data_IF_684805289599
#
_entry.id   IF_684805289599
#
_cell.length_a   1.000
_cell.length_b   1.000
_cell.length_c   1.000
_cell.angle_alpha   90.00
_cell.angle_beta   90.00
_cell.angle_gamma   90.00
#
_symmetry.space_group_name_H-M   'P 1'
#
loop_
_entity.id
_entity.type
_entity.pdbx_description
1 polymer ?
#
# COMPACT_ATOMS: atom_id res chain seq x y z
N UNK A 1 -21.99 25.52 20.64
CA UNK A 1 -20.38 25.26 20.29
C UNK A 1 -20.94 24.23 19.46
N UNK A 2 -21.38 23.81 18.23
CA UNK A 2 -21.85 22.79 17.77
C UNK A 2 -21.86 22.43 16.25
N UNK A 3 -21.07 23.27 15.36
CA UNK A 3 -21.13 22.94 14.18
C UNK A 3 -19.86 22.92 13.61
N UNK A 4 -18.21 23.17 14.23
CA UNK A 4 -17.09 23.18 14.03
C UNK A 4 -16.76 21.64 14.50
N UNK A 5 -17.23 21.27 15.46
CA UNK A 5 -16.89 20.31 16.07
C UNK A 5 -16.98 18.72 15.44
N UNK A 6 -18.66 18.45 14.80
CA UNK A 6 -18.23 17.73 14.04
C UNK A 6 -18.09 17.78 12.36
N UNK A 7 -17.35 18.94 11.77
CA UNK A 7 -17.13 18.74 10.60
C UNK A 7 -15.23 18.51 10.71
N UNK A 8 -14.54 18.56 11.64
CA UNK A 8 -13.44 18.45 12.39
C UNK A 8 -12.96 16.92 12.65
N UNK A 9 -14.34 16.87 13.01
CA UNK A 9 -14.34 14.64 13.60
C UNK A 9 -14.48 13.89 12.31
N UNK A 10 -15.01 14.84 11.21
CA UNK A 10 -15.35 13.83 9.23
C UNK A 10 -14.20 13.93 9.32
N UNK A 11 -13.21 15.11 9.24
CA UNK A 11 -11.96 15.56 8.25
C UNK A 11 -10.82 15.02 9.04
N UNK A 12 -11.02 14.29 10.06
CA UNK A 12 -9.93 13.29 10.67
C UNK A 12 -10.08 12.21 10.25
N UNK A 13 -10.88 11.20 10.08
CA UNK A 13 -11.06 9.86 9.41
C UNK A 13 -10.71 9.84 8.46
N UNK A 14 -10.82 10.86 7.43
CA UNK A 14 -10.41 11.40 5.91
C UNK A 14 -8.79 11.56 5.78
N UNK A 15 -8.57 12.45 6.57
CA UNK A 15 -7.14 12.70 6.88
C UNK A 15 -6.33 11.42 6.83
N UNK A 16 -6.18 10.05 7.82
CA UNK A 16 -5.53 9.83 8.06
C UNK A 16 -5.61 8.31 6.77
N UNK A 17 -6.63 8.41 6.22
CA UNK A 17 -6.45 7.14 4.77
C UNK A 17 -6.44 8.20 3.53
N UNK A 18 -6.30 9.23 3.61
CA UNK A 18 -4.81 9.97 2.77
C UNK A 18 -3.92 9.69 2.86
N UNK A 19 -3.23 9.73 4.07
CA UNK A 19 -1.95 10.02 4.44
C UNK A 19 -1.62 8.12 4.44
N UNK A 20 -2.20 7.22 4.49
CA UNK A 20 -2.10 5.86 4.38
C UNK A 20 -1.74 5.43 3.18
N UNK A 21 -2.68 5.91 2.14
CA UNK A 21 -2.62 5.57 0.58
C UNK A 21 -1.39 6.37 -0.35
N UNK A 22 -0.70 7.08 0.56
CA UNK A 22 0.50 7.68 0.26
C UNK A 22 1.46 7.43 0.39
N UNK A 23 1.34 6.70 1.83
CA UNK A 23 2.66 6.33 2.38
C UNK A 23 2.47 4.89 1.20
N UNK A 24 1.74 4.17 1.19
CA UNK A 24 1.47 2.67 0.46
C UNK A 24 1.66 3.08 -0.91
N UNK A 25 1.11 4.04 -1.85
CA UNK A 25 1.62 4.31 -3.13
C UNK A 25 3.43 4.91 -3.50
N UNK A 26 3.83 5.70 -2.15
CA UNK A 26 5.42 5.52 -2.49
C UNK A 26 6.37 4.41 -2.01
N UNK A 27 5.75 3.47 -1.16
CA UNK A 27 6.87 2.20 -1.02
C UNK A 27 6.46 1.74 -2.25
N UNK A 28 5.23 1.11 -2.67
CA UNK A 28 4.89 0.33 -4.28
C UNK A 28 5.85 1.17 -4.97
N UNK A 29 5.95 2.22 -5.10
CA UNK A 29 7.06 2.69 -6.46
C UNK A 29 7.91 2.75 -6.31
N UNK A 30 8.30 2.62 -4.98
CA UNK A 30 9.87 2.39 -4.64
C UNK A 30 10.40 0.96 -5.16
N UNK A 31 9.46 0.32 -4.54
CA UNK A 31 9.93 -1.62 -4.94
C UNK A 31 9.69 -1.84 -6.36
N UNK A 32 8.97 -1.04 -7.04
CA UNK A 32 8.75 -1.28 -8.54
C UNK A 32 9.84 -1.01 -9.41
N UNK A 33 10.43 0.85 -8.92
CA UNK A 33 11.40 0.94 -9.12
C UNK A 33 12.50 -0.37 -9.16
N UNK A 34 12.46 -0.93 -8.01
CA UNK A 34 14.15 -1.76 -7.76
C UNK A 34 13.40 -3.20 -8.75
N UNK A 35 12.49 -3.08 -8.56
CA UNK A 35 12.24 -4.48 -9.48
C UNK A 35 12.54 -4.03 -11.25
N UNK A 36 12.31 -2.57 -11.41
CA UNK A 36 12.90 -2.52 -12.97
C UNK A 36 14.17 -2.28 -13.19
N UNK A 37 14.72 -2.18 -11.84
CA UNK A 37 16.43 -1.78 -12.15
C UNK A 37 16.99 -3.34 -12.18
N UNK A 38 16.41 -4.41 -11.18
CA UNK A 38 17.07 -5.99 -11.51
C UNK A 38 16.65 -6.49 -12.79
N UNK A 39 15.26 -5.99 -13.48
CA UNK A 39 14.90 -6.28 -14.65
C UNK A 39 15.91 -6.23 -15.48
N UNK A 40 16.58 -5.12 -15.40
CA UNK A 40 17.71 -4.41 -16.42
C UNK A 40 18.54 -5.02 -16.42
N UNK A 41 19.29 -5.49 -15.56
CA UNK A 41 20.70 -5.95 -14.97
C UNK A 41 20.32 -7.44 -15.71
N UNK A 42 19.31 -8.29 -15.47
CA UNK A 42 19.00 -9.43 -15.96
C UNK A 42 19.16 -9.69 -17.55
N UNK A 43 18.40 -8.40 -17.94
CA UNK A 43 18.67 -7.64 -19.47
C UNK A 43 20.28 -8.08 -19.92
N UNK A 44 20.64 -6.98 -19.34
CA UNK A 44 21.95 -6.58 -19.71
C UNK A 44 23.18 -7.97 -19.15
N UNK A 45 23.05 -8.95 -18.75
CA UNK A 45 23.66 -9.88 -18.24
C UNK A 45 23.21 -10.94 -18.98
N UNK A 46 21.78 -11.00 -19.71
CA UNK A 46 21.63 -12.14 -21.12
C UNK A 46 22.42 -11.64 -22.29
N UNK A 47 22.68 -9.94 -22.40
CA UNK A 47 22.98 -9.49 -24.01
C UNK A 47 24.58 -9.65 -23.68
N UNK A 48 25.02 -9.82 -22.45
CA UNK A 48 26.62 -10.21 -21.93
C UNK A 48 27.10 -11.47 -22.49
N UNK A 49 25.88 -12.39 -21.98
CA UNK A 49 26.44 -13.67 -22.45
C UNK A 49 26.33 -13.99 -23.75
N UNK A 50 24.90 -13.28 -25.21
CA UNK A 50 25.42 -13.67 -25.85
C UNK A 50 26.53 -13.19 -26.58
N UNK A 51 26.90 -11.94 -26.21
CA UNK A 51 28.44 -11.27 -26.55
C UNK A 51 29.41 -12.41 -26.38
N UNK A 52 29.66 -13.10 -25.26
CA UNK A 52 30.83 -13.83 -24.97
C UNK A 52 30.56 -15.37 -25.56
N UNK A 53 29.19 -15.86 -25.90
CA UNK A 53 28.77 -16.53 -26.45
C UNK A 53 29.67 -16.63 -28.21
N UNK A 54 29.01 -15.85 -28.72
CA UNK A 54 29.40 -15.00 -30.22
C UNK A 54 31.11 -15.03 -30.36
N UNK A 55 31.93 -14.67 -29.45
CA UNK A 55 33.42 -14.77 -29.64
C UNK A 55 34.07 -16.03 -28.77
N UNK A 56 33.18 -16.39 -27.94
CA UNK A 56 33.90 -18.26 -27.37
C UNK A 56 33.40 -19.01 -28.93
N UNK A 57 32.93 -18.75 -29.38
CA UNK A 57 32.35 -19.89 -30.87
C UNK A 57 32.86 -19.23 -32.49
N UNK A 58 32.73 -18.35 -32.48
CA UNK A 58 32.85 -17.27 -34.04
C UNK A 58 34.77 -17.08 -33.70
N UNK A 59 34.69 -16.29 -32.46
CA UNK A 59 36.48 -15.94 -32.62
C UNK A 59 37.09 -17.12 -31.89
N UNK A 60 36.81 -17.71 -31.37
CA UNK A 60 37.66 -18.86 -31.00
C UNK A 60 38.42 -18.53 -29.95
N UNK A 61 37.80 -17.58 -28.76
CA UNK A 61 38.58 -17.47 -27.86
C UNK A 61 38.55 -17.93 -26.70
N UNK A 62 38.88 -19.49 -26.40
CA UNK A 62 38.04 -20.41 -24.93
C UNK A 62 38.42 -19.56 -23.46
N UNK A 63 39.34 -18.11 -23.68
CA UNK A 63 39.75 -17.45 -22.24
C UNK A 63 38.43 -17.29 -21.17
N UNK A 64 36.97 -17.24 -22.11
CA UNK A 64 35.81 -16.04 -21.22
C UNK A 64 34.93 -17.36 -21.07
N UNK A 65 35.51 -18.81 -20.74
CA UNK A 65 34.34 -19.87 -20.16
C UNK A 65 34.14 -19.44 -18.82
N UNK A 66 34.53 -18.69 -18.56
CA UNK A 66 34.83 -18.43 -16.90
C UNK A 66 33.48 -17.12 -16.56
N UNK A 67 33.42 -16.47 -17.59
CA UNK A 67 32.43 -15.12 -17.35
C UNK A 67 31.05 -15.50 -17.22
N UNK A 68 30.71 -16.72 -18.44
CA UNK A 68 29.34 -17.52 -18.19
C UNK A 68 28.68 -17.33 -16.49
N UNK A 69 29.26 -18.21 -15.79
CA UNK A 69 28.96 -18.54 -14.77
C UNK A 69 28.35 -17.83 -14.04
N UNK A 70 29.01 -16.33 -13.97
CA UNK A 70 29.24 -15.34 -13.40
C UNK A 70 27.72 -14.54 -13.40
N UNK A 71 27.58 -14.73 -14.89
CA UNK A 71 26.30 -13.89 -15.57
C UNK A 71 25.27 -14.19 -15.21
N UNK A 72 25.37 -16.10 -14.94
CA UNK A 72 24.38 -16.97 -14.79
C UNK A 72 23.91 -16.63 -13.54
N UNK A 73 25.02 -16.31 -12.27
CA UNK A 73 24.92 -16.49 -10.72
C UNK A 73 24.15 -14.94 -10.76
N UNK A 74 24.84 -13.57 -11.15
CA UNK A 74 24.11 -12.22 -10.87
C UNK A 74 22.69 -12.77 -12.03
N UNK A 75 22.20 -13.24 -12.73
CA UNK A 75 20.81 -13.43 -13.30
C UNK A 75 19.99 -13.93 -12.21
N UNK A 76 20.23 -15.20 -11.46
CA UNK A 76 19.71 -15.87 -10.67
C UNK A 76 19.34 -14.67 -9.42
N UNK A 77 20.22 -14.10 -8.87
CA UNK A 77 20.39 -13.32 -7.68
C UNK A 77 19.00 -12.12 -8.07
N UNK A 78 19.16 -11.53 -9.26
CA UNK A 78 18.34 -10.60 -9.50
C UNK A 78 17.15 -10.73 -9.67
N UNK A 79 16.90 -12.40 -9.97
CA UNK A 79 15.45 -12.90 -9.63
C UNK A 79 15.37 -13.27 -8.59
N UNK A 80 15.96 -13.47 -7.69
CA UNK A 80 15.32 -13.89 -5.97
C UNK A 80 15.03 -12.48 -5.66
N UNK A 81 15.56 -11.27 -6.02
CA UNK A 81 15.23 -9.88 -5.38
C UNK A 81 14.34 -9.39 -6.63
N UNK A 82 13.91 -9.76 -7.54
CA UNK A 82 12.58 -9.60 -7.99
C UNK A 82 11.55 -10.50 -7.29
N UNK A 83 11.24 -11.34 -6.87
CA UNK A 83 10.51 -12.36 -6.36
C UNK A 83 10.35 -11.62 -5.12
N UNK A 84 11.27 -11.25 -4.21
CA UNK A 84 11.54 -10.80 -2.93
C UNK A 84 10.55 -9.60 -2.98
N UNK A 85 10.99 -8.72 -3.72
CA UNK A 85 9.95 -7.21 -4.05
C UNK A 85 8.55 -7.65 -4.45
N UNK A 86 8.67 -8.32 -4.99
CA UNK A 86 6.84 -8.74 -6.17
C UNK A 86 6.48 -9.03 -4.57
N UNK A 87 6.85 -10.31 -3.46
CA UNK A 87 6.13 -10.23 -1.96
C UNK A 87 5.44 -9.07 -1.24
N UNK A 88 7.10 -8.45 -1.29
CA UNK A 88 7.01 -7.17 0.01
C UNK A 88 5.75 -6.37 -1.04
N UNK A 89 5.47 -5.96 -2.24
CA UNK A 89 4.16 -4.91 -2.73
C UNK A 89 2.80 -6.09 -2.25
N UNK A 90 3.36 -7.01 -2.36
CA UNK A 90 1.86 -7.77 -1.82
C UNK A 90 1.46 -7.43 -0.50
N UNK A 91 2.72 -7.96 0.85
CA UNK A 91 2.67 -7.67 1.90
C UNK A 91 1.96 -6.37 2.33
N UNK A 92 2.05 -4.84 1.84
CA UNK A 92 2.43 -3.88 1.45
C UNK A 92 0.50 -3.77 0.97
N UNK A 93 0.32 -3.81 0.12
CA UNK A 93 -1.36 -3.99 -0.46
C UNK A 93 -2.32 -4.77 0.68
N UNK A 94 -1.91 -5.69 1.02
CA UNK A 94 -2.49 -6.80 2.16
C UNK A 94 -2.64 -5.72 3.27
N UNK A 95 -2.25 -4.89 3.94
CA UNK A 95 -2.08 -4.30 5.24
C UNK A 95 -2.38 -3.22 4.71
N UNK A 96 -2.77 -2.48 3.80
CA UNK A 96 -3.25 -1.17 3.13
C UNK A 96 -5.11 -1.81 2.93
N UNK A 97 -5.35 -2.45 2.53
CA UNK A 97 -6.24 -3.21 2.44
C UNK A 97 -6.67 -3.48 4.12
N UNK A 98 -6.30 -4.36 4.36
CA UNK A 98 -7.17 -4.83 5.67
C UNK A 98 -6.96 -3.73 6.64
N UNK A 99 -6.26 -2.52 6.93
CA UNK A 99 -6.51 -0.76 7.52
C UNK A 99 -7.67 -0.59 6.76
N UNK A 100 -7.68 -0.79 5.53
CA UNK A 100 -8.89 0.30 5.01
C UNK A 100 -10.57 -0.48 5.70
N UNK A 101 -10.16 -1.66 5.42
CA UNK A 101 -11.34 -2.38 5.71
C UNK A 101 -11.91 -1.81 7.29
N UNK A 102 -11.16 -1.58 8.20
CA UNK A 102 -10.55 -1.51 9.74
C UNK A 102 -11.12 -0.26 9.91
N UNK A 103 -10.93 0.68 9.58
CA UNK A 103 -10.88 2.54 9.34
C UNK A 103 -12.88 2.33 9.22
N UNK A 104 -13.41 1.54 7.89
CA UNK A 104 -14.24 1.80 7.49
C UNK A 104 -15.45 1.11 8.59
N UNK A 105 -15.03 0.62 9.08
CA UNK A 105 -16.00 -0.60 10.75
C UNK A 105 -16.03 0.53 11.56
N UNK A 106 -14.76 1.27 12.03
CA UNK A 106 -15.03 2.19 12.83
C UNK A 106 -15.48 3.06 12.31
N UNK A 107 -15.83 3.49 11.17
CA UNK A 107 -16.24 5.17 11.00
C UNK A 107 -18.53 4.45 10.42
N UNK A 108 -18.28 3.07 10.10
CA UNK A 108 -19.79 2.73 10.47
C UNK A 108 -20.20 2.69 12.16
N UNK A 109 -19.08 1.75 12.47
CA UNK A 109 -19.51 1.58 14.41
C UNK A 109 -19.80 3.20 14.79
N UNK A 110 -19.23 4.42 14.76
CA UNK A 110 -19.45 5.81 14.86
C UNK A 110 -20.62 6.70 14.34
N UNK A 111 -20.57 6.01 13.13
CA UNK A 111 -22.10 6.79 12.57
C UNK A 111 -23.56 6.53 13.41
N UNK A 112 -23.58 4.74 13.91
CA UNK A 112 -24.79 4.26 14.67
C UNK A 112 -24.64 5.11 15.97
N UNK A 113 -23.21 4.99 16.68
CA UNK A 113 -23.13 5.77 17.89
C UNK A 113 -24.13 7.05 17.79
N UNK A 114 -23.34 8.04 16.74
CA UNK A 114 -23.80 9.22 16.72
C UNK A 114 -25.33 9.53 16.50
N UNK A 115 -26.10 8.51 15.75
CA UNK A 115 -27.33 8.62 15.21
C UNK A 115 -28.21 7.73 16.82
N UNK A 116 -27.52 7.57 17.52
CA UNK A 116 -28.74 6.74 19.03
C UNK A 116 -28.57 7.92 19.75
N UNK A 117 -27.08 8.75 19.96
CA UNK A 117 -27.17 9.74 20.73
C UNK A 117 -28.04 11.20 20.04
N UNK A 118 -28.47 11.04 18.75
CA UNK A 118 -29.04 12.25 18.60
C UNK A 118 -30.82 11.74 18.63
N UNK A 119 -30.55 10.41 18.60
CA UNK A 119 -32.44 10.43 19.33
C UNK A 119 -32.32 10.32 20.67
N UNK A 120 -31.51 9.93 21.01
CA UNK A 120 -31.74 9.76 22.74
C UNK A 120 -31.93 11.54 23.42
N UNK A 121 -31.32 12.36 22.78
CA UNK A 121 -31.28 13.66 22.72
C UNK A 121 -32.77 14.65 22.23
N UNK A 122 -32.65 13.66 21.13
CA UNK A 122 -34.47 14.43 20.59
C UNK A 122 -35.57 13.83 21.51
N UNK A 123 -35.52 12.35 22.22
CA UNK A 123 -36.33 11.92 22.92
C UNK A 123 -36.40 12.87 24.50
N UNK A 124 -35.38 13.12 25.30
CA UNK A 124 -35.32 13.67 26.50
C UNK A 124 -35.20 15.25 26.03
N UNK A 125 -35.62 15.96 25.26
CA UNK A 125 -36.26 17.49 24.43
C UNK A 125 -37.74 17.37 24.26
N UNK A 126 -38.13 16.34 23.70
CA UNK A 126 -39.82 15.60 23.75
C UNK A 126 -40.45 15.41 25.78
N UNK A 127 -39.78 15.10 26.13
CA UNK A 127 -39.87 14.71 27.16
C UNK A 127 -39.70 15.70 28.80
N UNK A 128 -38.95 16.33 28.53
CA UNK A 128 -38.44 17.99 28.92
C UNK A 128 -39.78 19.13 28.51
N UNK A 129 -40.34 18.68 27.45
CA UNK A 129 -41.38 19.69 26.66
C UNK A 129 -42.88 19.52 27.25
N UNK A 130 -42.96 17.90 27.18
CA UNK A 130 -43.96 17.37 27.68
C UNK A 130 -44.33 18.25 29.45
N UNK A 131 -43.29 17.46 30.18
CA UNK A 131 -43.33 17.84 31.79
C UNK A 131 -43.68 19.31 31.89
N UNK A 132 -43.02 20.27 30.85
CA UNK A 132 -43.13 21.78 30.98
C UNK A 132 -45.29 22.26 30.71
N UNK A 133 -44.88 21.43 29.56
CA UNK A 133 -46.69 21.63 29.16
C UNK A 133 -47.74 21.39 30.51
N UNK A 134 -47.17 20.31 31.13
CA UNK A 134 -47.93 20.01 32.39
C UNK A 134 -48.39 20.89 33.66
N UNK A 135 -47.20 21.20 33.65
CA UNK A 135 -46.83 21.97 34.91
C UNK A 135 -47.41 23.59 34.79
N UNK A 136 -48.27 24.05 33.53
CA UNK A 136 -49.00 25.41 33.32
C UNK A 136 -50.34 25.09 32.84
#
# INVERSE_FOLDING_TARGET
MGFLDKTINKTKASMSTSSNKLNESREVSKLESQIKEEKNKVRENYELIGKEYYRFTVDGDESHKKNFETYVDQINESRKLIEEYEKQIEEVRAAAKEERENIKAQADARHREIEAEEEAARAEKQQQKKEQDDLF
#
